data_IF_453169231341
#
_entry.id   IF_453169231341
#
_cell.length_a   1.000
_cell.length_b   1.000
_cell.length_c   1.000
_cell.angle_alpha   90.00
_cell.angle_beta   90.00
_cell.angle_gamma   90.00
#
_symmetry.space_group_name_H-M   'P 1'
#
loop_
_entity.id
_entity.type
_entity.pdbx_description
1 polymer ?
#
# COMPACT_ATOMS: atom_id res chain seq x y z
N UNK A 1 -41.13 15.11 -6.38
CA UNK A 1 -39.26 15.14 -6.43
C UNK A 1 -38.90 13.42 -6.34
N UNK A 2 -39.75 12.76 -5.38
CA UNK A 2 -38.93 11.03 -4.94
C UNK A 2 -38.40 10.35 -5.98
N UNK A 3 -39.86 10.42 -6.79
CA UNK A 3 -39.97 8.89 -7.96
C UNK A 3 -38.67 9.95 -9.15
N UNK A 4 -38.43 10.76 -9.48
CA UNK A 4 -37.46 11.33 -10.35
C UNK A 4 -36.33 11.13 -10.23
N UNK A 5 -35.76 11.43 -8.66
CA UNK A 5 -34.51 11.24 -8.21
C UNK A 5 -34.30 9.55 -7.89
N UNK A 6 -35.38 8.49 -7.48
CA UNK A 6 -35.17 7.12 -7.69
C UNK A 6 -34.98 6.42 -9.07
N UNK A 7 -35.71 6.93 -10.01
CA UNK A 7 -35.08 6.80 -11.23
C UNK A 7 -34.01 7.22 -11.52
N UNK A 8 -33.27 8.20 -11.48
CA UNK A 8 -32.21 8.89 -11.46
C UNK A 8 -30.70 7.90 -10.49
N UNK A 9 -31.06 7.50 -9.61
CA UNK A 9 -29.89 6.85 -8.88
C UNK A 9 -29.84 5.73 -9.48
N UNK A 10 -31.03 5.10 -10.26
CA UNK A 10 -30.20 3.36 -11.19
C UNK A 10 -29.82 3.63 -12.17
N UNK A 11 -29.39 5.21 -12.76
CA UNK A 11 -28.73 5.12 -13.88
C UNK A 11 -27.20 5.55 -13.67
N UNK A 12 -26.01 4.98 -14.38
CA UNK A 12 -25.14 4.91 -14.41
C UNK A 12 -24.22 6.13 -14.48
N UNK A 13 -23.10 6.03 -13.70
CA UNK A 13 -21.91 6.93 -13.33
C UNK A 13 -21.46 7.55 -14.62
N UNK A 14 -21.17 7.50 -15.41
CA UNK A 14 -20.24 7.80 -16.12
C UNK A 14 -20.95 8.34 -17.45
N UNK A 15 -22.41 8.81 -17.85
CA UNK A 15 -23.09 9.30 -18.63
C UNK A 15 -24.19 11.05 -18.03
N UNK A 16 -23.49 11.23 -18.65
CA UNK A 16 -25.08 13.11 -18.68
C UNK A 16 -26.46 12.59 -18.76
N UNK A 17 -27.26 12.28 -17.93
CA UNK A 17 -28.15 11.66 -17.97
C UNK A 17 -29.25 13.14 -18.26
N UNK A 18 -30.53 12.80 -19.39
CA UNK A 18 -31.18 13.99 -19.70
C UNK A 18 -32.23 14.16 -18.08
N UNK A 19 -32.46 13.31 -17.35
CA UNK A 19 -33.20 13.52 -16.03
C UNK A 19 -32.51 14.24 -15.58
N UNK A 20 -30.98 14.23 -15.16
CA UNK A 20 -30.29 15.76 -14.00
C UNK A 20 -30.77 17.30 -14.91
N UNK A 21 -30.37 17.31 -16.28
CA UNK A 21 -31.20 18.27 -16.89
C UNK A 21 -32.80 18.84 -16.55
N UNK A 22 -33.78 18.02 -16.25
CA UNK A 22 -35.76 17.83 -16.24
C UNK A 22 -35.06 18.25 -14.63
N UNK A 23 -34.63 17.67 -13.81
CA UNK A 23 -34.68 18.06 -12.36
C UNK A 23 -34.18 19.22 -12.20
N UNK A 24 -33.27 19.41 -13.12
CA UNK A 24 -32.32 21.11 -12.78
C UNK A 24 -33.04 22.47 -13.11
N UNK A 25 -33.66 21.95 -14.23
CA UNK A 25 -34.87 23.10 -14.74
C UNK A 25 -35.79 23.08 -13.86
N UNK A 26 -36.77 22.01 -13.51
CA UNK A 26 -38.19 21.91 -12.63
C UNK A 26 -37.58 22.65 -10.94
N UNK A 27 -36.10 22.25 -10.68
CA UNK A 27 -36.33 22.78 -8.88
C UNK A 27 -35.27 23.84 -9.08
N UNK A 28 -34.79 24.51 -10.06
CA UNK A 28 -33.93 25.36 -9.83
C UNK A 28 -32.33 24.80 -9.59
N UNK A 29 -32.46 23.45 -9.15
CA UNK A 29 -30.83 23.49 -8.58
C UNK A 29 -29.88 23.29 -9.51
N UNK A 30 -28.27 23.41 -8.95
CA UNK A 30 -27.10 23.73 -9.07
C UNK A 30 -27.09 22.14 -9.88
N UNK A 31 -26.15 22.08 -11.32
CA UNK A 31 -25.40 20.96 -11.89
C UNK A 31 -24.55 19.63 -10.13
N UNK A 32 -24.12 20.69 -9.90
CA UNK A 32 -23.63 19.91 -8.24
C UNK A 32 -24.59 19.07 -7.59
N UNK A 33 -25.66 19.74 -7.15
CA UNK A 33 -26.39 19.31 -6.07
C UNK A 33 -26.76 18.41 -6.61
N UNK A 34 -27.62 17.98 -7.94
CA UNK A 34 -28.16 17.31 -8.49
C UNK A 34 -27.49 15.88 -8.83
N UNK A 35 -26.09 16.15 -8.82
CA UNK A 35 -25.19 15.20 -8.60
C UNK A 35 -25.13 14.59 -7.51
N UNK A 36 -24.95 15.22 -6.31
CA UNK A 36 -24.93 14.90 -4.75
C UNK A 36 -25.79 14.23 -4.25
N UNK A 37 -26.88 14.42 -4.66
CA UNK A 37 -28.45 13.93 -4.74
C UNK A 37 -28.24 12.45 -5.01
N UNK A 38 -27.87 12.49 -6.50
CA UNK A 38 -27.74 11.05 -7.45
C UNK A 38 -26.99 10.10 -6.61
N UNK A 39 -25.61 10.95 -6.16
CA UNK A 39 -24.71 10.16 -5.81
C UNK A 39 -24.62 9.27 -4.27
N UNK A 40 -25.12 10.46 -3.39
CA UNK A 40 -25.03 10.52 -1.83
C UNK A 40 -27.03 10.55 -1.32
N UNK A 41 -27.60 10.49 -2.09
CA UNK A 41 -29.12 10.64 -1.64
C UNK A 41 -29.78 9.27 -0.99
N UNK A 42 -30.88 9.53 -0.52
CA UNK A 42 -31.31 8.19 0.15
C UNK A 42 -31.70 7.00 -0.58
N UNK A 43 -31.81 7.36 -1.59
CA UNK A 43 -32.12 5.75 -2.75
C UNK A 43 -30.82 5.50 -3.73
N UNK A 44 -29.89 6.02 -3.09
CA UNK A 44 -27.96 5.79 -3.47
C UNK A 44 -28.14 4.67 -3.88
N UNK A 45 -27.35 3.69 -4.26
CA UNK A 45 -26.79 1.87 -3.91
C UNK A 45 -25.38 2.26 -3.40
N UNK A 46 -24.82 2.98 -2.71
CA UNK A 46 -23.61 3.15 -2.25
C UNK A 46 -23.53 2.32 -1.79
N UNK A 47 -23.98 1.63 -0.38
CA UNK A 47 -23.06 0.64 0.42
C UNK A 47 -23.29 -0.60 -0.77
N UNK A 48 -24.46 -0.74 -1.48
CA UNK A 48 -24.10 -1.98 -1.92
C UNK A 48 -22.90 -1.82 -3.17
N UNK A 49 -22.84 -0.97 -3.82
CA UNK A 49 -21.96 -0.86 -5.14
C UNK A 49 -20.55 -1.30 -4.35
N UNK A 50 -20.09 -0.18 -2.97
CA UNK A 50 -18.89 -0.30 -2.45
C UNK A 50 -18.80 -1.85 -2.05
N UNK A 51 -19.90 -2.44 -1.51
CA UNK A 51 -19.79 -4.20 -1.16
C UNK A 51 -19.30 -4.70 -2.27
N UNK A 52 -20.24 -4.84 -3.51
CA UNK A 52 -19.80 -5.64 -4.80
C UNK A 52 -18.50 -5.15 -5.26
N UNK A 53 -17.87 -4.01 -5.00
CA UNK A 53 -16.58 -3.68 -5.68
C UNK A 53 -15.36 -4.24 -4.50
N UNK A 54 -15.52 -3.72 -3.39
CA UNK A 54 -14.27 -4.43 -2.45
C UNK A 54 -14.18 -4.94 -2.06
N UNK A 55 -15.81 -6.09 -1.51
CA UNK A 55 -15.57 -7.43 -1.44
C UNK A 55 -14.58 -8.34 -2.44
N UNK A 56 -14.75 -8.81 -3.48
CA UNK A 56 -13.72 -8.97 -4.43
C UNK A 56 -12.11 -8.90 -4.08
N UNK A 57 -11.72 -8.03 -3.77
CA UNK A 57 -10.33 -6.87 -3.45
C UNK A 57 -10.02 -7.81 -2.57
N UNK A 58 -10.87 -7.68 -1.19
CA UNK A 58 -10.44 -8.18 0.00
C UNK A 58 -10.93 -9.29 0.14
N UNK A 59 -11.01 -10.34 -0.64
CA UNK A 59 -11.40 -11.76 -0.60
C UNK A 59 -9.72 -11.95 -1.37
N UNK A 60 -9.42 -11.50 -2.32
CA UNK A 60 -8.12 -11.69 -2.63
C UNK A 60 -7.07 -11.55 -2.18
N UNK A 61 -7.04 -10.24 -1.28
CA UNK A 61 -6.26 -9.66 -0.76
C UNK A 61 -5.73 -10.82 0.77
N UNK A 62 -7.22 -11.25 0.98
CA UNK A 62 -6.86 -12.21 2.26
C UNK A 62 -6.46 -13.89 2.10
N UNK A 63 -6.89 -13.78 0.37
CA UNK A 63 -5.78 -15.32 -0.31
C UNK A 63 -4.19 -15.51 -0.18
N UNK A 64 -4.31 -13.86 -0.34
CA UNK A 64 -2.79 -13.22 -0.71
C UNK A 64 -1.83 -13.57 0.30
N UNK A 65 -2.63 -12.13 1.55
CA UNK A 65 -2.16 -12.53 2.92
C UNK A 65 -1.58 -13.26 3.66
N UNK A 66 -2.49 -14.98 3.18
CA UNK A 66 -2.93 -16.25 3.74
C UNK A 66 -1.69 -17.18 3.46
N UNK A 67 -1.05 -16.83 2.55
CA UNK A 67 0.08 -17.74 1.60
C UNK A 67 0.90 -16.58 2.64
N UNK A 68 1.42 -15.86 2.76
CA UNK A 68 2.14 -14.98 3.41
C UNK A 68 2.46 -15.63 4.86
N UNK A 69 0.90 -15.77 5.59
CA UNK A 69 0.96 -16.61 7.31
C UNK A 69 1.76 -18.23 6.78
N UNK A 70 1.31 -18.96 5.77
CA UNK A 70 2.14 -20.52 5.40
C UNK A 70 3.60 -20.10 5.96
N UNK A 71 4.47 -19.25 5.08
CA UNK A 71 5.67 -18.80 5.24
C UNK A 71 6.24 -18.58 6.75
N UNK A 72 5.02 -17.52 7.96
CA UNK A 72 5.39 -17.51 9.11
C UNK A 72 5.60 -18.98 10.09
N UNK A 73 4.40 -20.11 9.12
CA UNK A 73 4.57 -21.39 10.30
C UNK A 73 5.29 -21.97 9.94
N UNK A 74 6.30 -21.99 9.24
CA UNK A 74 7.49 -22.50 9.03
C UNK A 74 8.85 -21.82 10.58
N UNK A 75 8.15 -20.98 10.19
CA UNK A 75 8.99 -19.69 11.85
C UNK A 75 8.64 -20.18 12.96
N UNK A 76 7.51 -20.74 13.27
CA UNK A 76 6.94 -20.61 14.88
C UNK A 76 7.62 -21.20 15.59
N UNK A 77 8.94 -21.84 15.57
CA UNK A 77 9.94 -22.23 16.52
C UNK A 77 10.59 -21.12 16.92
N UNK A 78 10.97 -20.07 16.28
CA UNK A 78 11.85 -19.55 16.30
C UNK A 78 11.37 -17.75 16.76
N UNK A 79 9.99 -17.93 16.58
CA UNK A 79 8.94 -16.52 16.92
C UNK A 79 9.16 -16.85 18.61
N UNK A 80 8.54 -18.38 18.66
CA UNK A 80 8.22 -18.94 20.24
C UNK A 80 9.52 -18.78 21.01
N UNK A 81 10.96 -18.56 20.52
CA UNK A 81 11.98 -18.45 21.16
C UNK A 81 12.34 -17.15 21.49
N UNK A 82 12.25 -16.26 20.36
CA UNK A 82 12.78 -14.73 20.28
C UNK A 82 11.39 -13.66 20.11
N UNK A 83 11.29 -13.02 21.38
CA UNK A 83 9.90 -12.33 21.74
C UNK A 83 10.02 -10.96 20.60
N UNK A 84 10.88 -10.64 20.19
CA UNK A 84 11.34 -9.54 19.14
C UNK A 84 11.19 -9.50 17.96
N UNK A 85 11.39 -11.11 17.60
CA UNK A 85 10.80 -11.18 15.66
C UNK A 85 9.25 -10.73 15.87
N UNK A 86 8.76 -11.83 16.78
CA UNK A 86 7.26 -11.28 17.06
C UNK A 86 6.53 -9.85 16.57
N UNK A 87 7.16 -8.94 16.87
CA UNK A 87 7.29 -7.76 17.12
C UNK A 87 7.50 -6.57 16.09
N UNK A 88 8.37 -7.43 15.44
CA UNK A 88 9.03 -6.65 13.81
C UNK A 88 8.10 -7.05 12.53
N UNK A 89 7.69 -8.22 12.92
CA UNK A 89 6.98 -8.57 11.47
C UNK A 89 5.84 -7.29 11.39
N UNK A 90 4.40 -6.52 11.86
CA UNK A 90 4.34 -5.87 11.56
C UNK A 90 4.24 -4.32 11.40
N UNK A 91 5.48 -4.04 12.26
CA UNK A 91 6.48 -2.62 11.79
C UNK A 91 6.90 -2.64 10.65
N UNK A 92 7.20 -4.14 10.53
CA UNK A 92 8.07 -4.11 9.00
C UNK A 92 7.29 -3.33 7.90
N UNK A 93 6.35 -4.23 8.17
CA UNK A 93 5.29 -4.91 6.97
C UNK A 93 4.84 -3.26 6.84
N UNK A 94 3.89 -2.59 7.86
CA UNK A 94 3.32 -1.04 8.10
C UNK A 94 4.72 0.02 7.35
N UNK A 95 6.11 -0.49 7.60
CA UNK A 95 6.83 0.86 7.32
C UNK A 95 7.36 0.71 5.89
N UNK A 96 7.38 -0.90 5.06
CA UNK A 96 7.54 -1.05 3.30
C UNK A 96 6.45 -1.07 3.36
N UNK A 97 5.04 -0.78 3.40
CA UNK A 97 3.83 -0.40 2.67
C UNK A 97 3.92 1.34 2.29
N UNK A 98 4.11 2.08 3.73
CA UNK A 98 4.52 3.21 3.73
C UNK A 98 5.63 3.27 2.74
N UNK A 99 6.29 3.05 2.49
CA UNK A 99 7.53 3.86 1.53
C UNK A 99 7.19 3.15 -0.08
N UNK A 100 6.39 2.42 -0.06
CA UNK A 100 5.80 1.81 -1.34
C UNK A 100 4.76 3.21 -1.76
N UNK A 101 4.03 3.67 -0.92
CA UNK A 101 2.81 4.66 -0.80
C UNK A 101 4.09 5.66 -1.61
N UNK A 102 4.88 6.25 -0.64
CA UNK A 102 5.72 7.32 -0.97
C UNK A 102 6.32 7.38 -2.50
N UNK A 103 7.07 6.55 -2.59
CA UNK A 103 7.85 6.04 -3.94
C UNK A 103 6.46 6.33 -4.93
N UNK A 104 5.18 5.87 -5.44
CA UNK A 104 4.28 5.32 -6.20
C UNK A 104 4.30 7.17 -6.31
N UNK A 105 3.53 7.66 -5.03
CA UNK A 105 3.48 9.14 -5.51
C UNK A 105 4.13 9.96 -5.50
N UNK A 106 5.28 10.15 -5.31
CA UNK A 106 6.77 11.48 -5.53
C UNK A 106 7.00 10.86 -7.27
N UNK A 107 7.29 9.61 -7.68
CA UNK A 107 7.19 9.10 -8.80
C UNK A 107 6.34 9.21 -9.68
N UNK A 108 4.98 9.45 -9.47
CA UNK A 108 3.73 9.73 -10.57
C UNK A 108 3.53 11.42 -10.21
N UNK A 109 3.73 12.38 -9.38
CA UNK A 109 3.94 13.65 -9.14
C UNK A 109 5.26 14.32 -10.04
N UNK A 110 6.54 13.15 -10.37
CA UNK A 110 7.52 13.60 -11.22
C UNK A 110 6.98 13.40 -12.63
N UNK A 111 6.18 11.98 -13.20
CA UNK A 111 6.10 11.66 -14.22
C UNK A 111 5.33 12.86 -14.99
N UNK A 112 4.02 13.81 -13.89
CA UNK A 112 2.76 14.48 -14.05
C UNK A 112 3.85 15.84 -14.75
N UNK A 113 4.38 16.06 -13.58
CA UNK A 113 5.61 17.36 -13.70
C UNK A 113 6.54 17.65 -14.88
N UNK A 114 6.33 16.78 -16.44
CA UNK A 114 7.29 15.80 -17.25
C UNK A 114 8.69 16.22 -16.69
N UNK A 115 8.56 15.72 -15.38
CA UNK A 115 10.64 15.42 -14.86
C UNK A 115 11.32 14.64 -15.81
N UNK A 116 10.79 13.23 -16.33
CA UNK A 116 10.99 12.40 -16.51
C UNK A 116 10.96 12.03 -18.61
N UNK A 117 11.85 12.65 -18.80
CA UNK A 117 12.31 12.53 -20.29
C UNK A 117 12.66 11.31 -20.58
N UNK A 118 11.82 10.65 -21.35
CA UNK A 118 12.64 9.07 -22.06
C UNK A 118 13.61 8.01 -21.46
N UNK A 119 14.71 8.30 -20.59
CA UNK A 119 15.58 7.80 -20.12
C UNK A 119 15.31 7.78 -18.36
N UNK A 120 14.76 6.77 -17.60
CA UNK A 120 14.57 7.20 -16.51
C UNK A 120 15.47 6.65 -15.54
N UNK A 121 15.99 5.87 -16.13
CA UNK A 121 17.64 5.77 -15.12
C UNK A 121 18.79 6.96 -14.95
N UNK A 122 18.63 7.30 -15.99
CA UNK A 122 19.12 8.90 -15.85
C UNK A 122 19.24 10.21 -15.20
N UNK A 123 17.90 10.03 -14.53
CA UNK A 123 17.24 11.55 -14.16
C UNK A 123 17.87 11.30 -12.28
N UNK A 124 18.37 12.05 -12.15
CA UNK A 124 18.88 12.61 -11.00
C UNK A 124 17.62 12.74 -9.92
N UNK A 125 16.69 12.84 -10.16
CA UNK A 125 15.84 12.70 -9.30
C UNK A 125 15.14 11.35 -8.64
N UNK A 126 15.41 10.54 -9.77
CA UNK A 126 14.78 9.13 -9.27
C UNK A 126 16.57 8.53 -8.74
N UNK A 127 17.70 9.04 -8.77
CA UNK A 127 18.58 8.76 -8.27
C UNK A 127 18.71 9.19 -6.43
N UNK A 128 17.94 10.25 -6.51
CA UNK A 128 17.83 10.80 -5.37
C UNK A 128 17.17 10.42 -4.48
N UNK A 129 16.07 10.31 -5.14
CA UNK A 129 14.56 9.35 -4.09
C UNK A 129 15.31 7.90 -3.74
N UNK A 130 15.56 7.32 -4.87
CA UNK A 130 15.79 5.72 -4.35
C UNK A 130 17.41 6.01 -2.81
N UNK A 131 18.00 6.63 -3.04
CA UNK A 131 18.88 6.68 -1.92
C UNK A 131 18.31 7.58 -0.72
N UNK A 132 17.61 8.12 -0.87
CA UNK A 132 16.89 8.59 0.49
C UNK A 132 16.15 7.87 0.69
N UNK A 133 15.05 6.95 -0.11
CA UNK A 133 14.60 5.48 0.51
C UNK A 133 15.03 4.73 1.41
N UNK A 134 16.29 4.53 0.41
CA UNK A 134 17.41 3.66 1.28
C UNK A 134 17.65 3.57 2.59
N UNK A 135 18.06 5.32 2.67
CA UNK A 135 18.43 5.29 4.16
C UNK A 135 17.69 5.52 5.11
N UNK A 136 16.52 5.98 4.55
CA UNK A 136 15.37 5.91 4.86
C UNK A 136 14.94 4.35 6.09
N UNK A 137 15.23 3.51 4.73
CA UNK A 137 14.94 2.40 5.54
C UNK A 137 15.81 1.46 6.38
N UNK A 138 17.30 1.99 5.59
CA UNK A 138 18.17 1.76 6.90
C UNK A 138 17.90 2.19 8.50
N UNK A 139 17.64 3.51 8.77
CA UNK A 139 17.46 3.94 9.85
C UNK A 139 16.38 3.37 10.43
N UNK A 140 15.27 3.00 9.83
CA UNK A 140 14.06 2.87 10.13
C UNK A 140 14.08 1.12 10.76
N UNK A 141 15.00 0.81 9.91
CA UNK A 141 15.34 -0.29 10.31
C UNK A 141 15.99 -1.00 11.56
N UNK A 142 17.21 -0.16 12.20
CA UNK A 142 17.52 -0.37 13.14
C UNK A 142 16.61 0.49 14.41
N UNK A 143 16.02 1.62 14.02
CA UNK A 143 15.18 1.88 14.87
C UNK A 143 14.11 0.60 15.56
N UNK A 144 13.21 0.43 14.47
CA UNK A 144 12.36 -0.77 14.91
C UNK A 144 12.92 -2.11 15.48
N UNK A 145 13.91 -2.42 15.36
CA UNK A 145 14.95 -3.61 15.78
C UNK A 145 15.18 -3.39 17.14
N UNK A 146 15.81 -2.21 17.65
CA UNK A 146 16.26 -1.61 18.54
C UNK A 146 14.98 -1.14 19.85
N UNK A 147 14.09 -0.81 18.93
CA UNK A 147 12.15 -0.66 19.55
C UNK A 147 11.70 -2.18 20.06
N UNK A 148 12.30 -3.42 18.98
CA UNK A 148 11.84 -4.12 19.78
C UNK A 148 12.66 -5.15 20.51
N UNK A 149 13.72 -4.61 20.60
CA UNK A 149 14.74 -5.33 21.79
C UNK A 149 14.41 -5.17 23.06
N UNK A 150 13.91 -3.57 22.89
CA UNK A 150 14.27 -2.52 24.22
C UNK A 150 12.68 -3.14 24.93
N UNK A 151 11.66 -3.32 23.96
CA UNK A 151 10.13 -3.80 24.65
C UNK A 151 10.38 -5.41 25.04
N UNK A 152 11.37 -6.27 24.12
CA UNK A 152 11.15 -7.24 24.68
C UNK A 152 12.07 -7.61 26.00
N UNK A 153 12.85 -6.27 26.38
CA UNK A 153 13.86 -6.13 27.68
C UNK A 153 12.59 -6.13 28.61
N UNK A 154 11.83 -5.01 28.42
CA UNK A 154 10.27 -4.52 29.44
C UNK A 154 9.66 -6.00 29.97
N UNK A 155 9.46 -6.84 28.66
CA UNK A 155 8.56 -8.00 28.69
C UNK A 155 9.42 -9.05 29.91
N UNK A 156 10.89 -9.11 30.23
CA UNK A 156 11.31 -9.91 30.88
C UNK A 156 12.32 -10.67 30.47
N UNK A 157 12.17 -10.96 28.94
CA UNK A 157 12.57 -11.32 28.40
C UNK A 157 14.04 -10.88 27.47
N UNK A 158 15.19 -10.58 28.50
CA UNK A 158 16.71 -10.37 28.04
C UNK A 158 17.05 -11.00 26.72
N UNK A 159 17.50 -10.32 25.73
CA UNK A 159 18.29 -10.79 24.73
C UNK A 159 19.93 -11.28 24.76
N UNK A 160 20.62 -11.72 24.02
CA UNK A 160 22.03 -12.09 24.25
C UNK A 160 22.35 -10.20 23.08
N UNK A 161 23.56 -10.16 23.21
CA UNK A 161 24.60 -9.24 22.22
C UNK A 161 24.58 -9.99 20.60
N UNK A 162 24.60 -11.44 20.63
CA UNK A 162 24.80 -11.83 19.43
C UNK A 162 23.22 -11.95 18.85
N UNK A 163 21.82 -12.45 19.39
CA UNK A 163 20.31 -12.12 18.91
C UNK A 163 20.39 -10.72 18.96
N UNK A 164 20.86 -9.55 19.27
CA UNK A 164 20.36 -8.32 18.80
C UNK A 164 21.07 -8.25 17.58
N UNK A 165 22.56 -8.13 17.12
CA UNK A 165 23.08 -8.45 16.35
C UNK A 165 22.13 -8.99 14.84
N UNK A 166 21.93 -10.05 15.24
CA UNK A 166 21.01 -10.76 13.91
C UNK A 166 19.52 -10.20 13.43
N UNK A 167 18.88 -9.93 15.00
CA UNK A 167 18.11 -8.76 14.66
C UNK A 167 18.53 -7.71 13.54
N UNK A 168 18.98 -7.10 13.89
CA UNK A 168 19.20 -5.91 12.92
C UNK A 168 19.45 -6.11 11.70
N UNK A 169 20.51 -7.00 11.47
CA UNK A 169 20.85 -7.48 10.22
C UNK A 169 19.59 -8.35 9.34
N UNK A 170 18.57 -9.10 10.22
CA UNK A 170 17.63 -9.60 9.49
C UNK A 170 16.49 -8.70 8.86
N UNK A 171 16.65 -7.48 9.92
CA UNK A 171 15.05 -6.20 9.74
C UNK A 171 15.79 -5.23 8.70
N UNK A 172 17.11 -5.10 8.54
CA UNK A 172 17.89 -4.14 7.76
C UNK A 172 18.09 -5.08 6.77
N UNK A 173 18.52 -5.84 5.93
CA UNK A 173 18.22 -6.81 4.91
C UNK A 173 16.76 -6.93 4.62
N UNK A 174 15.95 -7.19 4.99
CA UNK A 174 14.36 -7.45 4.76
C UNK A 174 14.02 -6.13 4.25
N UNK A 175 14.17 -4.75 5.10
CA UNK A 175 13.98 -3.12 4.83
C UNK A 175 14.32 -2.82 3.43
N UNK A 176 15.58 -3.45 3.28
CA UNK A 176 16.61 -2.88 1.96
C UNK A 176 16.15 -3.56 0.86
N UNK A 177 16.04 -5.40 1.04
CA UNK A 177 15.50 -5.83 -0.19
C UNK A 177 14.28 -5.10 -0.49
N UNK A 178 13.11 -5.26 0.09
CA UNK A 178 11.96 -4.76 0.06
C UNK A 178 11.99 -3.17 -0.42
N UNK A 179 12.24 -2.73 0.38
CA UNK A 179 12.16 -1.17 -0.16
C UNK A 179 12.66 -0.82 -1.80
N UNK A 180 13.94 -2.03 -2.24
CA UNK A 180 14.63 -2.07 -3.49
C UNK A 180 13.46 -2.51 -4.24
N UNK A 181 12.92 -3.92 -4.02
CA UNK A 181 11.61 -4.47 -5.51
C UNK A 181 10.67 -3.32 -5.29
N UNK A 182 10.15 -2.75 -4.09
CA UNK A 182 9.17 -1.84 -4.59
C UNK A 182 9.38 -0.63 -5.50
N UNK A 183 10.33 -0.22 -5.08
CA UNK A 183 11.09 1.07 -5.78
C UNK A 183 11.23 0.60 -7.18
N UNK A 184 11.95 -0.24 -7.20
CA UNK A 184 11.76 -0.94 -9.70
C UNK A 184 10.19 -0.99 -9.73
N UNK A 185 10.07 -1.71 -9.24
CA UNK A 185 7.90 -1.95 -9.27
C UNK A 185 7.43 -0.70 -9.74
N UNK A 186 7.64 0.22 -8.55
CA UNK A 186 6.75 1.68 -8.47
C UNK A 186 7.38 2.20 -10.11
N UNK A 187 8.68 2.28 -10.33
CA UNK A 187 9.57 3.09 -11.51
C UNK A 187 8.95 2.27 -12.60
N UNK A 188 9.16 0.52 -12.89
CA UNK A 188 8.88 0.04 -14.02
C UNK A 188 7.12 0.41 -14.34
N UNK A 189 6.20 -0.35 -13.46
CA UNK A 189 4.58 -0.41 -13.58
C UNK A 189 4.29 0.76 -13.64
N UNK A 190 4.79 2.20 -13.12
CA UNK A 190 4.51 3.53 -12.99
C UNK A 190 4.47 3.90 -15.01
N UNK A 191 5.74 3.91 -15.24
CA UNK A 191 6.03 4.15 -16.81
C UNK A 191 4.93 3.52 -17.46
N UNK A 192 4.71 2.32 -16.90
CA UNK A 192 4.05 1.45 -18.23
C UNK A 192 2.45 2.16 -18.13
N UNK A 193 2.29 2.13 -16.61
CA UNK A 193 0.53 2.69 -16.67
C UNK A 193 0.33 3.99 -17.21
N UNK A 194 1.58 4.57 -17.03
CA UNK A 194 1.53 6.56 -17.30
C UNK A 194 1.56 6.21 -18.97
N UNK A 195 1.96 5.09 -19.66
CA UNK A 195 1.76 5.35 -21.09
C UNK A 195 0.64 4.83 -21.92
N UNK A 196 0.15 4.19 -20.72
CA UNK A 196 -1.55 3.46 -21.04
C UNK A 196 -2.55 5.00 -20.97
N UNK A 197 -1.83 6.02 -20.36
CA UNK A 197 -2.63 7.46 -19.80
C UNK A 197 -3.76 7.47 -19.19
N UNK A 198 -3.23 6.50 -18.24
CA UNK A 198 -3.86 6.07 -16.41
C UNK A 198 -3.42 7.03 -15.74
N UNK A 199 -3.59 7.49 -14.60
CA UNK A 199 -3.19 7.75 -13.16
C UNK A 199 -2.45 6.98 -12.66
N UNK A 200 -0.99 6.46 -12.80
CA UNK A 200 -0.08 5.32 -12.18
C UNK A 200 -0.82 5.11 -10.41
N UNK A 201 -1.14 6.56 -9.84
CA UNK A 201 -1.44 6.13 -8.02
C UNK A 201 -2.44 4.87 -7.98
N UNK A 202 -3.19 5.44 -9.44
CA UNK A 202 -4.31 4.00 -8.76
C UNK A 202 -4.59 2.57 -8.82
N UNK A 203 -2.92 2.47 -9.32
CA UNK A 203 -2.48 0.79 -9.44
C UNK A 203 -1.35 0.59 -8.76
N UNK A 204 -0.17 1.69 -8.10
CA UNK A 204 0.63 1.40 -7.78
C UNK A 204 0.49 1.51 -6.57
N UNK A 205 -0.35 2.32 -5.70
CA UNK A 205 -0.37 2.24 -4.39
C UNK A 205 -1.22 0.69 -3.80
N UNK A 206 -2.07 0.30 -4.68
CA UNK A 206 -2.55 -1.09 -4.32
C UNK A 206 -1.13 -2.07 -4.86
N UNK A 207 -0.67 -2.02 -5.60
CA UNK A 207 0.74 -3.34 -6.06
C UNK A 207 1.20 -2.97 -4.75
N UNK A 208 1.62 -1.99 -4.45
CA UNK A 208 3.00 -1.52 -3.73
C UNK A 208 2.19 -1.93 -1.86
N UNK A 209 1.59 -1.77 -1.95
CA UNK A 209 0.70 -2.38 -0.27
C UNK A 209 0.95 -3.90 -0.56
N UNK A 210 0.04 -4.48 -1.94
CA UNK A 210 0.36 -6.00 -1.70
C UNK A 210 1.42 -6.62 -1.77
N UNK A 211 2.49 -5.93 -2.24
CA UNK A 211 4.24 -6.46 -2.50
C UNK A 211 4.82 -6.14 -0.55
N UNK A 212 4.01 -5.32 -0.05
CA UNK A 212 4.57 -4.89 1.60
C UNK A 212 4.06 -6.32 2.34
N UNK A 213 2.79 -6.09 2.26
CA UNK A 213 1.80 -7.62 2.92
C UNK A 213 3.24 -9.15 2.83
N UNK A 214 2.41 -9.11 1.31
CA UNK A 214 2.95 -10.42 0.90
C UNK A 214 4.78 -10.63 1.04
N UNK A 215 5.10 -10.01 0.93
CA UNK A 215 6.89 -9.62 0.57
C UNK A 215 7.34 -9.43 1.93
N UNK A 216 7.26 -8.55 2.72
CA UNK A 216 7.72 -8.80 3.99
C UNK A 216 7.23 -10.14 4.66
N UNK A 217 6.15 -10.52 4.93
CA UNK A 217 5.99 -11.91 5.67
C UNK A 217 7.56 -12.90 4.93
N UNK A 218 7.50 -13.04 3.76
CA UNK A 218 8.51 -14.26 2.95
C UNK A 218 9.60 -13.36 2.97
N UNK A 219 10.21 -12.65 3.30
CA UNK A 219 11.50 -12.26 2.98
C UNK A 219 12.31 -12.27 4.44
N UNK A 220 11.20 -11.38 5.52
CA UNK A 220 11.62 -11.80 6.57
C UNK A 220 11.75 -12.78 6.71
N UNK A 221 10.60 -13.77 7.01
CA UNK A 221 10.81 -14.71 7.17
C UNK A 221 11.66 -16.06 6.69
N UNK A 222 11.98 -15.79 5.50
CA UNK A 222 13.37 -16.46 4.83
C UNK A 222 14.83 -16.04 5.50
N UNK A 223 14.68 -14.60 5.60
CA UNK A 223 16.48 -14.25 6.18
C UNK A 223 16.32 -14.50 7.64
N UNK A 224 15.11 -14.88 8.91
CA UNK A 224 15.32 -15.26 9.84
C UNK A 224 15.96 -16.77 9.69
N UNK A 225 15.58 -17.51 9.17
CA UNK A 225 15.73 -18.95 8.93
C UNK A 225 17.32 -19.10 8.47
N UNK A 226 17.76 -17.70 7.48
CA UNK A 226 19.52 -17.93 7.20
C UNK A 226 20.00 -17.13 8.20
N UNK A 227 19.75 -16.86 9.06
CA UNK A 227 20.69 -15.71 10.19
C UNK A 227 20.17 -16.80 11.41
N UNK A 228 19.12 -17.08 11.95
CA UNK A 228 19.13 -17.87 13.12
C UNK A 228 18.76 -19.37 12.58
#
# INVERSE_FOLDING_TARGET
MRNLFKSLAKKPRRRYHPLQHKIKEKHGLSKRTVFFMKEYGPHSHVMTNILRESVPIVLLSAIISSLGGVALEDMRSQFAMVLPLIMIVPALNHMVGSFGTIVASRFTTALFQGKIRERWWKIHFLHRLFWMMFAIAVVSAVYVASLAAIASLLLGSPIDVAVYEKLIMTTMASAVLLTGLIFNISVVGGLWIYKRGEDPNNFLIPITTALADFGSLIVFAYLVTVFF
#
